data_IF_369308108989
#
_entry.id   IF_369308108989
#
_cell.length_a   1.000
_cell.length_b   1.000
_cell.length_c   1.000
_cell.angle_alpha   90.00
_cell.angle_beta   90.00
_cell.angle_gamma   90.00
#
_symmetry.space_group_name_H-M   'P 1'
#
loop_
_entity.id
_entity.type
_entity.pdbx_description
1 polymer ?
#
# COMPACT_ATOMS: atom_id res chain seq x y z
N UNK A 1 -13.28 26.63 -2.89
CA UNK A 1 -12.26 25.11 -2.69
C UNK A 1 -12.84 23.98 -2.19
N UNK A 2 -12.89 23.54 -2.56
CA UNK A 2 -13.22 21.97 -1.75
C UNK A 2 -12.45 21.06 -1.53
N UNK A 3 -12.23 21.32 -0.19
CA UNK A 3 -11.12 20.56 0.69
C UNK A 3 -11.70 18.51 0.53
N UNK A 4 -10.93 18.06 -0.79
CA UNK A 4 -11.12 16.54 -0.52
C UNK A 4 -10.90 16.10 0.43
N UNK A 5 -12.15 15.92 1.37
CA UNK A 5 -12.57 14.82 2.78
C UNK A 5 -12.27 13.26 2.17
N UNK A 6 -10.74 13.16 2.82
CA UNK A 6 -10.18 11.97 2.98
C UNK A 6 -11.11 10.73 3.66
N UNK A 7 -11.99 10.15 2.90
CA UNK A 7 -12.68 9.55 3.53
C UNK A 7 -12.48 8.45 3.68
N UNK A 8 -12.45 8.03 4.49
CA UNK A 8 -11.42 6.89 5.73
C UNK A 8 -12.32 5.95 5.08
N UNK A 9 -11.41 4.61 4.02
CA UNK A 9 -12.19 3.53 3.62
C UNK A 9 -12.92 2.87 4.72
N UNK A 10 -14.15 1.80 4.71
CA UNK A 10 -14.88 1.58 5.50
C UNK A 10 -13.73 -0.29 5.90
N UNK A 11 -14.47 -0.57 6.62
CA UNK A 11 -13.60 -2.12 7.17
C UNK A 11 -13.29 -2.95 6.47
N UNK A 12 -14.74 -3.34 5.44
CA UNK A 12 -14.47 -4.55 4.72
C UNK A 12 -13.59 -4.49 3.08
N UNK A 13 -12.46 -5.72 2.66
CA UNK A 13 -11.74 -5.40 1.99
C UNK A 13 -11.94 -6.27 1.14
N UNK A 14 -11.98 -6.50 -0.43
CA UNK A 14 -11.59 -7.68 -1.04
C UNK A 14 -9.95 -7.65 -2.07
N UNK A 15 -9.13 -8.57 -1.80
CA UNK A 15 -8.19 -8.73 -2.43
C UNK A 15 -8.23 -9.14 -4.04
N UNK A 16 -7.22 -8.40 -4.19
CA UNK A 16 -7.05 -8.97 -5.94
C UNK A 16 -5.67 -8.85 -6.14
N UNK A 17 -5.48 -9.95 -6.96
CA UNK A 17 -3.97 -10.39 -7.36
C UNK A 17 -3.67 -10.07 -8.23
N UNK A 18 -2.67 -9.20 -9.25
CA UNK A 18 -2.39 -8.55 -10.35
C UNK A 18 -1.34 -9.56 -10.74
N UNK A 19 -0.54 -10.85 -10.16
CA UNK A 19 0.35 -11.60 -10.63
C UNK A 19 0.69 -12.60 -9.61
N UNK A 20 1.36 -13.11 -9.85
CA UNK A 20 1.87 -14.28 -8.78
C UNK A 20 3.44 -13.36 -7.87
N UNK A 21 2.38 -13.87 -6.73
CA UNK A 21 2.97 -13.17 -5.26
C UNK A 21 3.53 -14.20 -4.51
N UNK A 22 3.80 -15.39 -4.84
CA UNK A 22 4.30 -16.89 -4.29
C UNK A 22 3.54 -16.65 -2.80
N UNK A 23 2.64 -16.14 -2.54
CA UNK A 23 1.57 -16.17 -1.09
C UNK A 23 1.98 -15.61 -0.10
N UNK A 24 3.45 -14.47 -0.66
CA UNK A 24 4.04 -13.22 0.13
C UNK A 24 2.71 -12.35 0.61
N UNK A 25 1.87 -12.15 -0.24
CA UNK A 25 0.41 -11.36 0.02
C UNK A 25 -0.09 -11.51 1.25
N UNK A 26 -0.04 -12.95 1.67
CA UNK A 26 -0.58 -12.98 3.11
C UNK A 26 -0.22 -12.49 4.40
N UNK A 27 0.78 -12.22 4.41
CA UNK A 27 1.83 -11.62 5.53
C UNK A 27 1.07 -10.33 5.59
N UNK A 28 1.01 -9.84 4.66
CA UNK A 28 0.37 -8.15 4.68
C UNK A 28 -0.95 -8.28 4.67
N UNK A 29 -2.09 -9.51 4.69
CA UNK A 29 -3.44 -9.60 4.58
C UNK A 29 -3.38 -9.80 5.88
N UNK A 30 -3.13 -10.22 6.54
CA UNK A 30 -3.07 -10.70 8.12
C UNK A 30 -2.75 -9.31 8.84
N UNK A 31 -1.83 -8.41 8.37
CA UNK A 31 -1.93 -7.05 9.55
C UNK A 31 -2.76 -6.32 9.43
N UNK A 32 -3.95 -6.21 8.18
CA UNK A 32 -5.27 -5.53 7.91
C UNK A 32 -6.18 -6.16 9.02
N UNK A 33 -6.11 -7.66 8.71
CA UNK A 33 -6.88 -8.55 9.50
C UNK A 33 -6.27 -8.04 11.36
N UNK A 34 -5.71 -8.70 11.55
CA UNK A 34 -4.89 -7.86 13.14
C UNK A 34 -5.66 -6.26 13.73
N UNK A 35 -5.94 -5.72 12.48
CA UNK A 35 -6.19 -3.76 13.06
C UNK A 35 -7.75 -3.81 13.21
N UNK A 36 -8.61 -5.29 12.59
CA UNK A 36 -9.94 -5.69 12.74
C UNK A 36 -10.48 -5.00 11.37
N UNK A 37 -9.76 -5.11 10.15
CA UNK A 37 -10.34 -5.41 8.81
C UNK A 37 -11.03 -6.71 8.73
N UNK A 38 -11.74 -6.87 7.68
CA UNK A 38 -12.45 -7.95 7.42
C UNK A 38 -12.16 -8.20 6.00
N UNK A 39 -11.84 -9.22 5.20
CA UNK A 39 -11.83 -9.82 4.07
C UNK A 39 -12.81 -10.67 3.58
N UNK A 40 -13.64 -9.74 2.67
CA UNK A 40 -14.59 -10.32 2.09
C UNK A 40 -14.54 -10.91 0.46
N UNK A 41 -15.53 -11.75 0.11
CA UNK A 41 -15.22 -13.01 -0.96
C UNK A 41 -15.69 -12.07 -2.74
N UNK A 42 -16.16 -10.89 -2.53
CA UNK A 42 -16.71 -10.50 -3.29
C UNK A 42 -16.35 -8.68 -3.64
N UNK A 43 -16.07 -7.91 -4.33
CA UNK A 43 -15.52 -6.49 -4.97
C UNK A 43 -17.23 -5.63 -3.96
N UNK A 44 -18.08 -6.07 -4.33
CA UNK A 44 -19.61 -6.03 -4.14
C UNK A 44 -19.68 -5.76 -2.93
N UNK A 45 -19.15 -6.22 -1.67
CA UNK A 45 -19.48 -6.03 -0.33
C UNK A 45 -18.15 -5.69 0.32
N UNK A 46 -17.14 -5.15 -0.57
CA UNK A 46 -15.76 -4.63 0.06
C UNK A 46 -16.12 -3.34 -0.04
N UNK A 47 -15.51 -2.63 1.36
CA UNK A 47 -15.58 -0.43 0.91
C UNK A 47 -14.47 -0.44 -0.01
N UNK A 48 -13.73 -1.46 0.02
CA UNK A 48 -12.11 -0.97 -1.16
C UNK A 48 -11.62 -1.79 -1.58
N UNK A 49 -10.63 -2.30 -2.13
CA UNK A 49 -10.00 -3.24 -3.19
C UNK A 49 -8.07 -2.95 -2.65
N UNK A 50 -8.08 -4.44 -2.26
CA UNK A 50 -6.62 -4.39 -1.76
C UNK A 50 -5.62 -5.09 -3.02
N UNK A 51 -4.96 -4.29 -3.95
CA UNK A 51 -4.54 -4.94 -5.44
C UNK A 51 -3.26 -5.12 -5.08
N UNK A 52 -2.53 -6.54 -4.69
CA UNK A 52 -1.31 -6.98 -4.78
C UNK A 52 -0.41 -7.34 -6.44
N UNK A 53 -0.21 -6.17 -6.72
CA UNK A 53 0.83 -5.77 -8.05
C UNK A 53 2.20 -6.54 -7.97
N UNK A 54 2.66 -7.64 -8.07
CA UNK A 54 4.25 -8.12 -8.18
C UNK A 54 5.05 -7.65 -9.20
N UNK A 55 5.99 -6.99 -9.09
CA UNK A 55 6.70 -6.62 -10.36
C UNK A 55 7.52 -7.28 -11.09
N UNK A 56 7.42 -8.22 -12.09
CA UNK A 56 7.86 -9.38 -12.69
C UNK A 56 8.41 -8.70 -14.04
N UNK A 57 8.43 -7.69 -14.72
CA UNK A 57 8.86 -6.93 -15.43
C UNK A 57 9.59 -5.12 -15.71
N UNK A 58 8.63 -4.36 -15.26
CA UNK A 58 8.97 -2.96 -15.01
C UNK A 58 7.65 -2.42 -14.46
N UNK A 59 7.89 -1.47 -13.62
CA UNK A 59 6.59 -1.15 -12.42
C UNK A 59 5.86 -0.60 -13.04
N UNK A 60 5.70 0.02 -14.58
CA UNK A 60 5.03 1.26 -14.91
C UNK A 60 3.78 -0.07 -15.68
N UNK A 61 4.58 -0.80 -16.39
CA UNK A 61 3.70 -2.06 -17.18
C UNK A 61 3.08 -2.75 -16.17
N UNK A 62 3.67 -3.46 -15.13
CA UNK A 62 3.04 -4.39 -14.22
C UNK A 62 1.94 -3.38 -13.45
N UNK A 63 2.12 -2.13 -13.17
CA UNK A 63 1.37 -1.16 -12.23
C UNK A 63 -0.27 -1.16 -13.39
N UNK A 64 0.07 -0.98 -14.87
CA UNK A 64 -0.56 -0.14 -16.01
C UNK A 64 -1.74 -1.64 -15.98
N UNK A 65 -1.05 -2.71 -16.07
CA UNK A 65 -1.82 -4.49 -16.13
C UNK A 65 -2.97 -4.39 -14.94
N UNK A 66 -2.03 -3.95 -13.89
CA UNK A 66 -2.83 -4.40 -12.19
C UNK A 66 -4.33 -3.50 -12.28
N UNK A 67 -4.10 -2.09 -12.64
CA UNK A 67 -5.01 -1.51 -12.75
C UNK A 67 -5.99 -0.80 -13.41
N UNK A 68 -5.92 -2.10 -14.87
CA UNK A 68 -6.59 -2.42 -16.13
C UNK A 68 -7.59 -3.69 -15.73
N UNK A 69 -7.00 -4.22 -14.64
CA UNK A 69 -7.91 -5.29 -15.10
C UNK A 69 -8.41 -5.50 -13.46
N UNK A 70 -7.99 -5.13 -12.45
CA UNK A 70 -9.09 -4.38 -10.98
C UNK A 70 -10.72 -4.41 -10.96
N UNK A 71 -11.26 -5.22 -10.08
CA UNK A 71 -12.42 -4.66 -10.31
C UNK A 71 -13.16 -3.40 -9.90
N UNK A 72 -13.83 -2.56 -10.76
CA UNK A 72 -13.90 -1.13 -10.90
C UNK A 72 -15.08 -0.79 -9.48
N UNK A 73 -15.40 0.26 -9.63
CA UNK A 73 -16.37 1.32 -8.40
C UNK A 73 -15.68 1.35 -7.22
N UNK A 74 -14.72 0.55 -6.82
CA UNK A 74 -14.50 0.98 -5.54
C UNK A 74 -13.02 1.18 -5.54
N UNK A 75 -12.28 2.37 -4.28
CA UNK A 75 -11.35 3.06 -4.36
C UNK A 75 -10.50 1.66 -4.04
N UNK A 76 -8.87 2.00 -4.21
CA UNK A 76 -8.17 1.15 -4.42
C UNK A 76 -6.84 1.31 -2.89
N UNK A 77 -6.49 0.54 -3.03
CA UNK A 77 -4.93 0.28 -1.91
C UNK A 77 -3.85 -0.17 -2.79
N UNK A 78 -3.27 0.14 -3.59
CA UNK A 78 -1.90 -0.46 -4.38
C UNK A 78 -1.26 -1.16 -3.73
N UNK A 79 -1.04 -2.31 -3.56
CA UNK A 79 0.82 -2.55 -3.14
C UNK A 79 1.38 -3.11 -3.88
N UNK A 80 2.50 -2.27 -4.46
CA UNK A 80 3.57 -2.74 -5.59
C UNK A 80 4.50 -3.55 -4.67
N UNK A 81 4.21 -5.22 -5.20
CA UNK A 81 5.15 -6.14 -4.37
C UNK A 81 6.83 -6.22 -5.20
N UNK A 82 8.01 -5.38 -4.50
CA UNK A 82 9.46 -5.73 -5.57
C UNK A 82 10.16 -7.03 -5.05
N UNK A 83 10.57 -8.00 -5.64
CA UNK A 83 11.30 -9.16 -5.30
C UNK A 83 12.32 -8.98 -5.22
N UNK A 84 13.32 -8.87 -4.22
CA UNK A 84 14.58 -8.69 -3.80
C UNK A 84 15.11 -9.29 -2.73
N UNK A 85 16.58 -9.91 -2.31
CA UNK A 85 16.80 -10.42 -1.13
C UNK A 85 16.93 -9.40 0.06
N UNK A 86 17.32 -8.14 -0.67
CA UNK A 86 18.24 -7.13 -0.13
C UNK A 86 17.40 -6.29 0.79
N UNK A 87 16.80 -6.18 2.02
CA UNK A 87 16.40 -5.55 2.87
C UNK A 87 16.32 -4.01 2.61
N UNK A 88 17.27 -3.68 2.52
CA UNK A 88 18.08 -2.30 2.45
C UNK A 88 17.55 -1.58 0.96
N UNK A 89 17.25 -2.63 0.04
CA UNK A 89 17.02 -2.18 -1.42
C UNK A 89 16.12 -0.67 -1.74
N UNK A 90 16.42 0.21 -2.04
CA UNK A 90 16.14 1.83 -2.03
C UNK A 90 15.02 1.06 -4.16
N UNK A 91 13.96 1.39 -3.71
CA UNK A 91 12.30 1.52 -4.77
C UNK A 91 12.36 2.79 -5.03
N UNK A 92 12.21 3.24 -6.35
CA UNK A 92 11.54 4.59 -6.45
C UNK A 92 10.08 4.76 -6.40
N UNK A 93 9.89 5.59 -5.88
CA UNK A 93 8.08 5.56 -5.50
C UNK A 93 7.51 5.04 -6.68
N UNK A 94 6.48 4.35 -6.37
CA UNK A 94 5.84 3.96 -7.23
C UNK A 94 4.56 4.44 -8.02
N UNK A 95 4.19 4.93 -6.90
CA UNK A 95 2.81 6.00 -7.19
C UNK A 95 3.14 7.13 -8.06
N UNK A 96 4.35 7.36 -8.52
CA UNK A 96 4.49 7.76 -10.00
C UNK A 96 4.20 7.48 -10.70
N UNK A 97 4.16 5.87 -10.84
CA UNK A 97 3.85 5.49 -12.13
C UNK A 97 1.85 5.17 -12.38
N UNK A 98 1.28 6.04 -10.99
CA UNK A 98 -0.62 5.80 -11.12
C UNK A 98 -1.03 7.14 -11.16
N UNK A 99 -1.79 7.21 -12.12
CA UNK A 99 -2.86 8.32 -12.42
C UNK A 99 -4.56 7.84 -12.96
N UNK A 100 -4.50 7.35 -12.05
CA UNK A 100 -6.02 6.17 -11.78
C UNK A 100 -6.49 7.19 -10.08
N UNK A 101 -7.83 7.85 -10.97
CA UNK A 101 -8.34 8.61 -9.71
C UNK A 101 -9.25 7.70 -8.48
N UNK A 102 -9.22 6.02 -8.70
CA UNK A 102 -10.05 4.86 -7.49
C UNK A 102 -8.86 4.56 -6.91
N UNK A 103 -7.31 4.92 -7.12
CA UNK A 103 -6.55 4.74 -6.19
C UNK A 103 -6.37 5.55 -5.20
N UNK A 104 -6.70 5.45 -3.99
CA UNK A 104 -6.45 5.84 -2.63
C UNK A 104 -4.65 6.16 -2.23
N UNK A 105 -4.53 5.35 -2.57
CA UNK A 105 -2.93 4.74 -1.72
C UNK A 105 -2.21 3.92 -2.79
N UNK A 106 -1.22 4.15 -3.15
CA UNK A 106 0.23 2.93 -3.59
C UNK A 106 1.08 3.14 -2.66
N UNK A 107 1.72 2.06 -2.30
CA UNK A 107 2.62 1.53 -1.70
C UNK A 107 3.78 0.62 -1.84
N UNK A 108 5.13 0.79 -1.93
CA UNK A 108 5.95 -0.55 -2.18
C UNK A 108 6.11 -1.42 -0.97
N UNK A 109 6.30 -2.58 -1.02
CA UNK A 109 6.93 -3.45 -0.15
C UNK A 109 8.09 -4.35 -1.04
N UNK A 110 9.11 -4.59 -0.52
CA UNK A 110 9.64 -6.00 -0.63
C UNK A 110 9.24 -7.05 0.10
N UNK A 111 9.94 -8.05 -0.79
CA UNK A 111 9.49 -9.54 -0.38
C UNK A 111 10.79 -10.52 -1.14
N UNK A 112 10.70 -12.10 -0.59
CA UNK A 112 11.81 -12.68 -0.90
C UNK A 112 11.67 -13.92 -0.32
N UNK A 113 11.57 -15.28 -1.77
CA UNK A 113 10.99 -16.65 -1.07
C UNK A 113 9.83 -16.79 -0.25
N UNK A 114 9.08 -15.62 -0.54
CA UNK A 114 6.81 -16.09 -0.62
C UNK A 114 7.46 -15.44 0.66
N UNK A 115 8.30 -14.14 1.42
CA UNK A 115 8.05 -14.08 2.42
C UNK A 115 8.04 -12.14 2.44
N UNK A 116 7.42 -11.09 3.27
CA UNK A 116 7.72 -9.89 3.27
C UNK A 116 8.95 -10.15 4.08
N UNK A 117 9.84 -9.00 3.83
CA UNK A 117 10.85 -8.40 4.30
C UNK A 117 10.58 -7.99 5.83
N UNK A 118 11.32 -7.86 6.61
CA UNK A 118 11.66 -7.13 7.82
C UNK A 118 12.38 -5.59 7.37
N UNK A 119 12.05 -4.63 6.62
CA UNK A 119 12.55 -3.37 6.75
C UNK A 119 12.22 -2.29 6.39
N UNK A 120 12.37 -0.77 6.37
CA UNK A 120 12.21 0.00 6.35
C UNK A 120 11.05 0.25 5.47
N UNK A 121 11.32 -0.18 3.96
CA UNK A 121 10.48 0.03 3.12
C UNK A 121 8.67 -0.37 3.64
N UNK A 122 8.99 -1.71 4.23
CA UNK A 122 7.75 -2.16 4.46
C UNK A 122 6.90 -2.00 5.55
N UNK A 123 7.69 -1.26 6.58
CA UNK A 123 7.46 -0.64 7.54
C UNK A 123 6.40 1.01 7.72
N UNK A 124 7.02 1.78 6.20
CA UNK A 124 6.64 3.04 5.58
C UNK A 124 4.91 2.41 5.07
N UNK A 125 5.24 1.61 4.68
CA UNK A 125 3.79 1.06 3.51
C UNK A 125 2.83 0.64 4.42
N UNK A 126 3.04 0.09 5.42
CA UNK A 126 2.13 -0.02 6.57
C UNK A 126 1.32 0.87 7.46
N UNK A 127 2.42 1.46 7.76
CA UNK A 127 2.23 3.14 8.20
C UNK A 127 1.37 3.93 7.36
N UNK A 128 1.43 4.09 6.25
CA UNK A 128 0.71 4.73 4.81
C UNK A 128 -0.98 4.26 5.06
N UNK A 129 -0.63 3.02 5.00
CA UNK A 129 -2.22 2.29 5.66
C UNK A 129 -2.79 2.51 6.33
N UNK A 130 -2.02 2.28 7.30
CA UNK A 130 -3.04 3.19 9.00
C UNK A 130 -3.44 4.03 8.52
N UNK A 131 -2.44 5.33 8.33
CA UNK A 131 -2.81 6.54 7.92
C UNK A 131 -4.16 6.92 7.53
N UNK A 132 -4.34 6.21 6.16
CA UNK A 132 -5.72 6.44 5.19
C UNK A 132 -6.45 5.28 5.72
N UNK A 133 -6.49 4.19 6.49
CA UNK A 133 -7.19 3.65 7.15
C UNK A 133 -7.78 4.27 8.99
N UNK A 134 -7.22 5.51 9.31
CA UNK A 134 -7.69 5.85 10.41
C UNK A 134 -7.17 5.16 11.32
N UNK A 135 -6.25 4.16 11.48
CA UNK A 135 -5.87 3.15 12.43
C UNK A 135 -4.73 4.26 13.33
N UNK A 136 -4.63 4.08 14.48
CA UNK A 136 -3.55 4.64 15.32
C UNK A 136 -1.99 3.78 15.03
N UNK A 137 -0.93 4.60 14.80
CA UNK A 137 0.09 3.96 14.75
C UNK A 137 0.47 3.11 15.91
N UNK A 138 1.22 1.85 15.86
CA UNK A 138 1.46 0.97 17.00
C UNK A 138 3.01 1.56 17.37
N UNK A 139 3.37 2.12 18.90
CA UNK A 139 4.67 2.23 19.24
C UNK A 139 5.99 1.53 18.70
N UNK A 140 5.75 0.36 18.33
CA UNK A 140 7.24 -0.37 18.32
C UNK A 140 7.68 0.28 16.44
N UNK A 141 8.41 1.77 16.94
CA UNK A 141 8.97 2.57 15.89
C UNK A 141 10.61 2.27 15.62
N UNK A 142 11.50 1.66 14.69
CA UNK A 142 12.36 1.72 14.62
C UNK A 142 12.72 3.30 13.92
N UNK A 143 14.25 3.45 14.41
CA UNK A 143 14.77 4.85 14.52
C UNK A 143 14.57 5.52 12.89
N UNK A 144 14.29 4.68 11.99
CA UNK A 144 14.63 4.96 11.25
C UNK A 144 12.78 5.39 10.36
N UNK A 145 11.53 4.79 11.44
CA UNK A 145 10.34 5.10 10.95
C UNK A 145 10.38 7.08 11.27
N UNK A 146 11.00 7.35 13.11
CA UNK A 146 11.24 8.65 13.37
C UNK A 146 11.33 9.30 12.11
N UNK A 147 12.75 9.15 11.76
CA UNK A 147 13.25 10.18 10.37
C UNK A 147 12.27 9.94 9.31
N UNK A 148 11.44 9.21 8.88
CA UNK A 148 10.32 9.50 7.89
C UNK A 148 9.23 10.29 7.90
N UNK A 149 8.72 10.55 9.53
CA UNK A 149 7.74 11.35 10.23
C UNK A 149 8.16 12.46 9.96
N UNK A 150 9.48 13.07 10.26
CA UNK A 150 10.02 13.78 10.88
C UNK A 150 10.54 14.75 9.15
N UNK A 151 10.38 13.64 8.03
CA UNK A 151 10.05 14.29 6.72
C UNK A 151 8.92 14.26 6.53
N UNK A 152 7.83 13.46 6.20
CA UNK A 152 6.47 14.38 6.36
C UNK A 152 6.21 15.22 7.12
N UNK A 153 6.18 15.50 8.47
CA UNK A 153 5.79 16.49 8.99
C UNK A 153 6.82 18.01 8.48
N UNK A 154 7.88 17.52 7.64
CA UNK A 154 8.74 18.98 6.85
C UNK A 154 7.78 19.55 5.68
N UNK A 155 7.50 18.53 5.30
CA UNK A 155 6.40 18.32 3.62
C UNK A 155 5.14 19.18 3.88
N UNK A 156 4.74 19.38 4.84
CA UNK A 156 3.32 20.08 5.10
C UNK A 156 3.61 21.22 5.72
N UNK A 157 4.94 21.66 5.50
CA UNK A 157 5.39 23.26 6.22
C UNK A 157 6.17 24.16 5.06
N UNK A 158 6.14 24.07 3.39
CA UNK A 158 6.54 24.52 2.66
C UNK A 158 5.78 24.92 1.63
N UNK A 159 4.46 25.67 2.03
CA UNK A 159 3.91 26.55 1.25
C UNK A 159 3.35 27.62 1.52
N UNK A 160 4.88 28.89 1.92
CA UNK A 160 4.42 30.51 1.71
C UNK A 160 6.37 30.43 1.70
N UNK A 161 6.44 30.63 0.59
CA UNK A 161 6.44 32.39 -0.15
C UNK A 161 6.18 32.82 -1.69
#
# INVERSE_FOLDING_TARGET
>A
MAEAETTVPGRNFCVHLAGKTNDAHHAFVEKFKDVGQTEVRSPEESDYILVFCPIASRVGTDISEALDHMPGGKPVILVVMHHTFSPDHVVAPSMRQVNNQAVLLTVDCLFYEGNLLKCNCNDIAWYDVQKVLGIPPQVHTSQCFKNHLNKLSKCDYNHEL
#
